data_IF_494132831512
#
_entry.id   IF_494132831512
#
_cell.length_a   1.000
_cell.length_b   1.000
_cell.length_c   1.000
_cell.angle_alpha   90.00
_cell.angle_beta   90.00
_cell.angle_gamma   90.00
#
_symmetry.space_group_name_H-M   'P 1'
#
loop_
_entity.id
_entity.type
_entity.pdbx_description
1 polymer ?
#
# COMPACT_ATOMS: atom_id res chain seq x y z
N UNK A 1 15.68 -49.32 -41.55
CA UNK A 1 14.62 -49.02 -40.51
C UNK A 1 14.79 -48.14 -39.58
N UNK A 2 14.76 -46.88 -39.74
CA UNK A 2 15.14 -45.61 -39.20
C UNK A 2 14.02 -45.33 -38.29
N UNK A 3 13.90 -45.24 -37.27
CA UNK A 3 12.60 -44.60 -36.33
C UNK A 3 13.15 -43.18 -35.97
N UNK A 4 12.37 -41.81 -36.77
CA UNK A 4 12.77 -40.47 -35.81
C UNK A 4 11.86 -40.53 -35.16
N UNK A 5 12.99 -40.70 -33.84
CA UNK A 5 11.62 -40.00 -32.63
C UNK A 5 11.54 -38.44 -32.82
N UNK A 6 10.30 -38.31 -33.00
CA UNK A 6 9.92 -36.68 -33.15
C UNK A 6 9.11 -36.47 -31.51
N UNK A 7 10.20 -36.25 -30.61
CA UNK A 7 10.29 -35.09 -29.15
C UNK A 7 9.04 -34.05 -29.01
N UNK A 8 8.03 -34.21 -28.87
CA UNK A 8 6.87 -32.67 -28.84
C UNK A 8 8.10 -31.87 -27.85
N UNK A 9 7.91 -30.77 -28.20
CA UNK A 9 8.42 -29.28 -28.04
C UNK A 9 7.57 -28.72 -26.99
N UNK A 10 7.24 -28.96 -25.65
CA UNK A 10 6.06 -28.61 -24.75
C UNK A 10 6.44 -27.07 -24.54
N UNK A 11 6.23 -26.16 -25.25
CA UNK A 11 6.25 -24.91 -24.73
C UNK A 11 5.47 -24.51 -23.85
N UNK A 12 6.37 -24.57 -22.34
CA UNK A 12 5.63 -23.92 -21.47
C UNK A 12 5.27 -22.09 -21.78
N UNK A 13 4.22 -22.24 -21.30
CA UNK A 13 3.29 -20.76 -21.58
C UNK A 13 3.84 -20.14 -20.02
N UNK A 14 4.38 -19.29 -19.80
CA UNK A 14 4.88 -18.74 -18.64
C UNK A 14 3.54 -17.95 -17.92
N UNK A 15 3.11 -18.31 -17.05
CA UNK A 15 2.41 -17.50 -16.13
C UNK A 15 2.40 -16.07 -16.46
N UNK A 16 1.67 -15.55 -17.62
CA UNK A 16 1.40 -13.90 -17.65
C UNK A 16 0.66 -13.55 -16.37
N UNK A 17 1.68 -12.79 -15.79
CA UNK A 17 1.25 -12.22 -14.25
C UNK A 17 0.58 -10.40 -14.66
N UNK A 18 -0.88 -11.08 -15.18
CA UNK A 18 -1.91 -10.38 -15.26
C UNK A 18 -2.46 -8.76 -14.41
N UNK A 19 -2.28 -7.84 -14.93
CA UNK A 19 -2.49 -6.49 -14.93
C UNK A 19 -4.00 -6.73 -13.52
N UNK A 20 -4.02 -5.80 -13.10
CA UNK A 20 -5.12 -5.61 -11.80
C UNK A 20 -6.23 -3.80 -12.45
N UNK A 21 -7.61 -4.54 -12.09
CA UNK A 21 -8.03 -2.95 -12.32
C UNK A 21 -8.80 -3.03 -10.37
N UNK A 22 -8.41 -1.71 -10.08
CA UNK A 22 -9.22 -1.37 -8.71
C UNK A 22 -9.84 -0.04 -8.78
N UNK A 23 -10.85 0.01 -8.37
CA UNK A 23 -11.42 1.34 -8.15
C UNK A 23 -11.35 1.89 -7.19
N UNK A 24 -10.79 3.40 -7.27
CA UNK A 24 -10.63 4.46 -6.60
C UNK A 24 -11.91 5.20 -6.03
N UNK A 25 -11.84 6.03 -5.26
CA UNK A 25 -12.94 6.61 -4.89
C UNK A 25 -12.79 8.28 -5.06
N UNK A 26 -13.72 9.19 -5.03
CA UNK A 26 -13.25 10.84 -4.98
C UNK A 26 -14.49 11.51 -4.68
N UNK A 27 -14.22 12.77 -4.97
CA UNK A 27 -15.22 14.06 -4.36
C UNK A 27 -16.01 13.62 -3.31
N UNK A 28 -15.33 13.38 -2.53
CA UNK A 28 -15.83 13.17 -0.42
C UNK A 28 -16.46 12.25 -0.50
N UNK A 29 -16.28 11.61 0.28
CA UNK A 29 -17.66 10.64 0.71
C UNK A 29 -17.56 9.25 -0.18
N UNK A 30 -16.69 9.36 -0.89
CA UNK A 30 -16.72 7.89 -1.91
C UNK A 30 -18.00 8.51 -3.07
N UNK A 31 -18.24 9.53 -3.25
CA UNK A 31 -19.38 9.74 -3.99
C UNK A 31 -19.00 9.88 -5.37
N UNK A 32 -17.88 9.66 -6.26
CA UNK A 32 -17.54 9.37 -7.36
C UNK A 32 -16.52 7.95 -7.33
N UNK A 33 -16.58 7.15 -8.44
CA UNK A 33 -15.44 6.06 -8.33
C UNK A 33 -15.21 6.06 -9.72
N UNK A 34 -13.76 5.60 -10.05
CA UNK A 34 -13.36 5.21 -11.21
C UNK A 34 -12.25 4.04 -10.83
N UNK A 35 -12.61 3.07 -12.15
CA UNK A 35 -11.55 1.77 -12.66
C UNK A 35 -10.21 2.44 -13.21
N UNK A 36 -9.24 1.93 -12.01
CA UNK A 36 -7.66 2.20 -12.25
C UNK A 36 -6.79 0.70 -12.53
N UNK A 37 -6.15 0.90 -13.74
CA UNK A 37 -5.47 -0.53 -14.61
C UNK A 37 -4.58 -0.51 -14.03
N UNK A 38 -3.84 -1.01 -13.16
CA UNK A 38 -2.11 -1.51 -12.62
C UNK A 38 -1.80 -2.40 -13.60
N UNK A 39 -0.75 -2.33 -15.04
CA UNK A 39 -0.26 -3.21 -16.03
C UNK A 39 0.63 -3.60 -15.15
N UNK A 40 1.45 -4.74 -15.62
CA UNK A 40 2.39 -5.99 -15.19
C UNK A 40 3.86 -5.14 -14.69
N UNK A 41 4.24 -4.22 -15.70
CA UNK A 41 5.32 -3.39 -15.41
C UNK A 41 4.84 -2.68 -13.98
N UNK A 42 4.19 -1.93 -13.69
CA UNK A 42 3.64 -1.32 -12.32
C UNK A 42 4.02 -2.55 -11.47
N UNK A 43 3.24 -3.37 -11.57
CA UNK A 43 3.07 -4.22 -10.37
C UNK A 43 4.33 -4.92 -10.10
N UNK A 44 4.75 -5.34 -11.30
CA UNK A 44 6.41 -5.71 -10.99
C UNK A 44 7.28 -4.77 -10.17
N UNK A 45 7.60 -3.41 -10.53
CA UNK A 45 8.01 -2.53 -9.74
C UNK A 45 7.64 -2.53 -8.15
N UNK A 46 6.48 -2.21 -7.77
CA UNK A 46 5.94 -2.33 -6.59
C UNK A 46 6.08 -3.55 -6.07
N UNK A 47 6.02 -5.28 -6.75
CA UNK A 47 6.47 -6.57 -6.30
C UNK A 47 7.87 -6.35 -5.71
N UNK A 48 9.00 -5.79 -6.51
CA UNK A 48 10.13 -5.95 -6.50
C UNK A 48 10.67 -4.36 -5.21
N UNK A 49 9.75 -3.45 -4.95
CA UNK A 49 10.45 -2.71 -3.86
C UNK A 49 9.73 -3.62 -2.84
N UNK A 50 8.48 -3.81 -2.45
CA UNK A 50 7.97 -4.59 -1.41
C UNK A 50 9.26 -5.90 -0.66
N UNK A 51 9.33 -6.68 -1.68
CA UNK A 51 10.38 -7.91 -1.99
C UNK A 51 11.58 -7.89 -1.35
N UNK A 52 12.30 -6.30 -1.35
CA UNK A 52 13.53 -6.08 -0.83
C UNK A 52 13.50 -5.50 0.84
N UNK A 53 12.14 -5.67 1.53
CA UNK A 53 11.99 -5.20 2.76
C UNK A 53 12.57 -6.32 3.93
N UNK A 54 12.90 -5.95 4.96
CA UNK A 54 14.24 -6.62 5.67
C UNK A 54 13.21 -7.18 6.84
N UNK A 55 12.59 -6.41 7.46
CA UNK A 55 11.71 -6.48 8.50
C UNK A 55 10.37 -5.36 8.81
N UNK A 56 9.67 -6.05 9.48
CA UNK A 56 8.32 -4.91 9.44
C UNK A 56 8.50 -3.23 8.84
N UNK A 57 9.30 -3.04 9.95
CA UNK A 57 9.59 -1.00 9.65
C UNK A 57 10.15 -0.89 8.58
N UNK A 58 11.14 -1.75 7.99
CA UNK A 58 11.35 -1.53 6.34
C UNK A 58 10.31 -1.99 5.37
N UNK A 59 9.62 -2.58 5.93
CA UNK A 59 7.75 -3.01 5.40
C UNK A 59 6.89 -1.66 5.02
N UNK A 60 6.97 -1.11 6.50
CA UNK A 60 6.17 0.37 6.34
C UNK A 60 7.09 1.12 5.73
N UNK A 61 8.28 1.61 5.17
CA UNK A 61 8.63 2.61 4.74
C UNK A 61 8.41 2.39 3.30
N UNK A 62 8.64 0.91 2.83
CA UNK A 62 8.04 0.99 1.69
C UNK A 62 6.53 0.93 1.30
N UNK A 63 5.96 0.35 2.06
CA UNK A 63 4.44 0.89 1.91
C UNK A 63 3.78 1.98 1.80
N UNK A 64 4.51 2.97 2.21
CA UNK A 64 4.28 4.45 2.50
C UNK A 64 4.86 4.71 0.83
N UNK A 65 6.14 4.38 0.21
CA UNK A 65 6.23 4.78 -1.19
C UNK A 65 5.83 3.77 -2.46
N UNK A 66 5.03 2.70 -2.03
CA UNK A 66 4.18 1.78 -2.81
C UNK A 66 2.59 2.68 -2.96
N UNK A 67 2.53 2.99 -2.12
CA UNK A 67 0.76 3.65 -2.03
C UNK A 67 1.35 4.72 -2.80
N UNK A 68 2.18 5.25 -2.68
CA UNK A 68 2.33 6.76 -3.23
C UNK A 68 2.42 6.51 -5.05
N UNK A 69 3.03 5.70 -5.27
CA UNK A 69 3.67 5.19 -6.89
C UNK A 69 1.90 4.71 -7.56
N UNK A 70 1.32 4.21 -6.76
CA UNK A 70 -0.44 3.36 -7.31
C UNK A 70 -1.43 4.93 -6.87
N UNK A 71 -1.24 5.52 -6.71
CA UNK A 71 -2.46 6.83 -6.17
C UNK A 71 -1.72 7.46 -7.49
N UNK A 72 -0.44 7.49 -7.55
CA UNK A 72 0.09 8.61 -8.70
C UNK A 72 -0.19 8.27 -9.93
N UNK A 73 -0.16 6.45 -10.23
CA UNK A 73 -0.46 5.83 -11.17
C UNK A 73 -2.15 5.83 -12.06
N UNK A 74 -2.91 5.64 -11.05
CA UNK A 74 -4.54 6.12 -10.46
C UNK A 74 -4.40 8.02 -10.86
N UNK A 75 -3.76 8.45 -10.71
CA UNK A 75 -3.85 10.04 -10.68
C UNK A 75 -4.02 10.31 -12.35
N UNK A 76 -3.26 9.51 -13.53
CA UNK A 76 -2.45 9.52 -15.03
C UNK A 76 -4.21 9.19 -15.45
N UNK A 77 -5.24 8.19 -14.52
CA UNK A 77 -6.43 7.62 -15.39
C UNK A 77 -7.38 8.20 -15.07
N UNK A 78 -7.53 8.90 -13.57
CA UNK A 78 -8.39 9.31 -13.53
C UNK A 78 -8.45 10.84 -13.30
N UNK A 79 -9.37 11.61 -12.31
CA UNK A 79 -9.79 12.96 -12.17
C UNK A 79 -8.30 12.93 -10.75
N UNK A 80 -8.24 12.41 -9.90
CA UNK A 80 -7.60 12.77 -8.46
C UNK A 80 -6.45 12.57 -8.63
N UNK A 81 -5.74 13.31 -9.87
CA UNK A 81 -4.59 13.96 -9.88
C UNK A 81 -4.85 15.46 -9.51
N UNK A 82 -5.73 15.53 -9.70
CA UNK A 82 -6.01 16.99 -8.99
C UNK A 82 -6.25 16.93 -7.49
N UNK A 83 -6.08 15.86 -6.38
CA UNK A 83 -6.15 15.95 -5.84
C UNK A 83 -5.34 16.46 -4.83
N UNK A 84 -5.18 17.03 -3.43
CA UNK A 84 -4.36 18.05 -2.61
C UNK A 84 -4.51 17.17 -1.48
N UNK A 85 -3.02 17.76 -0.42
CA UNK A 85 -3.31 16.87 0.70
C UNK A 85 -3.96 18.05 1.69
N UNK A 86 -4.96 17.17 2.26
CA UNK A 86 -5.78 18.02 3.41
C UNK A 86 -7.31 18.47 2.44
N UNK A 87 -7.82 18.83 3.15
CA UNK A 87 -9.20 19.26 2.58
C UNK A 87 -9.51 20.34 2.31
N UNK A 88 -8.77 21.43 2.81
CA UNK A 88 -8.57 22.72 2.62
C UNK A 88 -7.66 22.80 1.28
N UNK A 89 -7.12 22.36 1.00
CA UNK A 89 -5.77 22.59 -0.05
C UNK A 89 -6.27 22.21 -1.69
N UNK A 90 -7.27 21.54 -1.63
CA UNK A 90 -8.34 21.02 -2.84
C UNK A 90 -9.01 21.68 -3.53
N UNK A 91 -9.18 23.50 -2.91
CA UNK A 91 -10.13 24.39 -3.25
C UNK A 91 -11.58 23.70 -3.99
N UNK A 92 -12.38 22.64 -3.16
CA UNK A 92 -13.32 22.28 -4.03
C UNK A 92 -13.24 21.82 -5.90
N UNK A 93 -11.97 21.31 -6.20
CA UNK A 93 -12.21 20.83 -7.32
C UNK A 93 -12.24 19.24 -7.59
N UNK A 94 -12.79 18.99 -8.75
CA UNK A 94 -13.43 17.77 -9.13
C UNK A 94 -11.95 17.00 -9.48
N UNK A 95 -11.97 15.56 -8.48
CA UNK A 95 -11.31 14.95 -8.37
C UNK A 95 -10.45 15.08 -6.79
N UNK A 96 -11.21 16.02 -5.93
CA UNK A 96 -10.68 16.09 -4.72
C UNK A 96 -11.20 14.68 -3.92
N UNK A 97 -9.79 15.10 -2.89
CA UNK A 97 -10.05 13.44 -2.05
C UNK A 97 -10.42 13.55 -1.10
N UNK A 98 -11.40 13.39 0.10
CA UNK A 98 -11.42 13.39 2.11
C UNK A 98 -10.60 12.16 2.40
N UNK A 99 -10.66 12.18 3.87
CA UNK A 99 -10.02 11.28 4.65
C UNK A 99 -10.79 10.01 4.14
N UNK A 100 -12.24 9.92 3.84
CA UNK A 100 -12.76 8.68 3.61
C UNK A 100 -12.58 8.03 1.99
N UNK A 101 -12.24 8.66 1.14
CA UNK A 101 -11.82 8.62 -0.11
C UNK A 101 -10.76 8.01 -0.14
N UNK A 102 -10.07 8.46 0.42
CA UNK A 102 -8.03 7.82 0.92
C UNK A 102 -8.11 6.86 1.38
N UNK A 103 -8.99 6.44 2.66
CA UNK A 103 -9.19 5.57 3.46
C UNK A 103 -9.76 3.93 2.60
N UNK A 104 -10.22 4.66 1.99
CA UNK A 104 -11.07 3.74 1.34
C UNK A 104 -10.27 2.93 0.06
N UNK A 105 -9.80 4.06 -0.72
CA UNK A 105 -9.49 3.68 -1.37
C UNK A 105 -7.52 2.87 -1.35
N UNK A 106 -6.84 3.43 -0.39
CA UNK A 106 -5.86 2.70 0.08
C UNK A 106 -6.03 1.78 0.99
N UNK A 107 -7.03 1.39 1.77
CA UNK A 107 -7.30 -0.18 1.92
C UNK A 107 -7.71 -0.99 0.83
N UNK A 108 -8.12 -0.50 -0.40
CA UNK A 108 -8.28 -1.49 -1.73
C UNK A 108 -7.13 -1.71 -2.24
N UNK A 109 -5.91 -0.52 -2.37
CA UNK A 109 -4.83 -1.38 -2.89
C UNK A 109 -4.25 -2.28 -1.57
N UNK A 110 -3.88 -1.58 -0.16
CA UNK A 110 -3.67 -2.54 0.37
C UNK A 110 -4.18 -4.10 0.39
N UNK A 111 -5.00 -4.17 0.12
CA UNK A 111 -5.65 -5.36 0.49
C UNK A 111 -5.25 -5.91 -1.29
N UNK A 112 -5.05 -5.87 -2.62
CA UNK A 112 -4.43 -5.93 -3.93
C UNK A 112 -2.92 -6.41 -3.48
N UNK A 113 -2.40 -5.68 -2.54
CA UNK A 113 -1.63 -6.17 -2.21
C UNK A 113 -1.09 -7.41 -1.36
N UNK A 114 -2.05 -7.55 -0.10
CA UNK A 114 -1.84 -8.88 0.34
C UNK A 114 -2.20 -9.80 -0.04
N UNK A 115 -3.59 -9.84 -1.03
CA UNK A 115 -3.56 -11.05 -1.96
C UNK A 115 -2.87 -11.63 -3.14
N UNK A 116 -1.68 -10.65 -3.17
CA UNK A 116 -0.58 -11.28 -3.81
C UNK A 116 -0.04 -11.71 -3.17
N UNK A 117 0.39 -11.93 -1.83
CA UNK A 117 1.13 -12.14 -1.06
C UNK A 117 2.37 -11.13 -0.79
N UNK A 118 2.53 -9.94 -1.14
CA UNK A 118 3.48 -9.11 -1.22
C UNK A 118 3.79 -8.51 -0.05
N UNK A 119 2.75 -8.45 1.14
CA UNK A 119 3.12 -8.09 2.87
C UNK A 119 3.85 -9.31 2.96
N UNK A 120 4.42 -9.58 4.07
CA UNK A 120 5.18 -10.29 4.48
C UNK A 120 5.31 -10.63 5.85
N UNK A 121 4.85 -9.05 6.43
CA UNK A 121 5.48 -8.67 7.55
C UNK A 121 4.50 -7.80 8.52
N UNK A 122 2.98 -7.78 7.65
CA UNK A 122 1.99 -6.92 7.87
C UNK A 122 0.55 -7.52 7.42
N UNK A 123 -0.12 -7.93 7.82
CA UNK A 123 -1.82 -8.11 7.35
C UNK A 123 -2.65 -6.74 7.48
N UNK A 124 -3.57 -6.79 6.23
CA UNK A 124 -4.53 -5.48 6.52
C UNK A 124 -5.33 -5.55 7.44
N UNK A 125 -6.10 -4.65 7.97
CA UNK A 125 -7.07 -4.38 8.96
C UNK A 125 -8.53 -3.58 8.11
N UNK A 126 -9.85 -3.68 8.67
CA UNK A 126 -10.65 -2.88 8.56
C UNK A 126 -10.39 -1.65 9.31
N UNK A 127 -10.47 -0.49 8.12
CA UNK A 127 -10.20 1.02 8.17
C UNK A 127 -10.41 1.43 9.86
N UNK A 128 -9.49 2.56 10.47
CA UNK A 128 -9.71 2.86 11.61
C UNK A 128 -10.11 4.33 11.74
N UNK A 129 -10.90 4.59 12.24
CA UNK A 129 -11.10 6.15 12.77
C UNK A 129 -10.70 6.88 13.88
N UNK A 130 -10.47 8.35 14.19
CA UNK A 130 -10.82 8.93 15.49
C UNK A 130 -11.26 10.28 14.99
N UNK A 131 -11.68 10.42 16.14
CA UNK A 131 -12.46 12.11 16.66
C UNK A 131 -11.65 12.90 17.51
N UNK A 132 -11.02 14.17 16.84
CA UNK A 132 -10.34 15.01 17.55
C UNK A 132 -11.11 16.28 17.87
N UNK A 133 -11.05 16.80 19.15
CA UNK A 133 -11.87 17.84 19.54
C UNK A 133 -12.92 17.89 19.41
N UNK A 134 -13.72 16.69 19.26
CA UNK A 134 -15.09 16.53 19.27
C UNK A 134 -15.57 17.02 17.71
N UNK A 135 -14.97 17.29 16.86
CA UNK A 135 -15.19 17.47 15.74
C UNK A 135 -14.63 17.12 14.24
N UNK A 136 -13.09 16.98 14.68
CA UNK A 136 -12.22 16.63 13.35
C UNK A 136 -12.50 14.99 13.64
N UNK A 137 -13.30 14.47 12.78
CA UNK A 137 -13.18 12.79 12.24
C UNK A 137 -12.33 13.00 11.21
N UNK A 138 -11.40 11.91 11.16
CA UNK A 138 -10.34 11.44 10.77
C UNK A 138 -10.48 9.96 10.09
N UNK A 139 -10.44 9.29 8.96
CA UNK A 139 -10.39 8.29 8.44
C UNK A 139 -9.10 7.60 7.76
N UNK A 140 -8.14 6.07 8.35
CA UNK A 140 -7.15 5.90 7.68
C UNK A 140 -7.47 4.28 7.62
N UNK A 141 -6.58 3.74 6.42
CA UNK A 141 -6.43 2.65 6.09
C UNK A 141 -5.77 1.58 6.90
N UNK A 142 -5.50 0.78 7.82
CA UNK A 142 -5.00 0.21 8.80
C UNK A 142 -4.35 -1.43 8.47
N UNK A 143 -2.66 -1.51 9.23
CA UNK A 143 -2.56 -2.40 8.86
C UNK A 143 -1.37 -2.85 10.41
N UNK A 144 -1.81 -4.55 10.54
CA UNK A 144 -1.34 -5.14 12.05
C UNK A 144 0.15 -5.74 11.43
N UNK A 145 1.28 -5.56 12.59
CA UNK A 145 2.52 -6.47 12.10
C UNK A 145 1.99 -8.02 12.93
N UNK A 146 2.06 -9.16 11.97
CA UNK A 146 2.09 -9.97 12.25
C UNK A 146 3.20 -10.78 12.84
N UNK A 147 2.76 -11.55 14.28
CA UNK A 147 3.57 -12.37 15.19
C UNK A 147 4.61 -13.31 13.85
N UNK A 148 5.74 -12.92 13.60
CA UNK A 148 6.98 -13.69 13.54
C UNK A 148 7.02 -14.33 14.22
N UNK A 149 6.68 -16.54 13.33
CA UNK A 149 7.07 -17.63 14.11
C UNK A 149 8.53 -16.88 14.28
N UNK A 150 8.90 -17.50 15.34
CA UNK A 150 10.33 -17.88 16.12
C UNK A 150 10.68 -19.58 15.42
N UNK A 151 11.95 -19.54 15.09
CA UNK A 151 12.74 -20.33 14.31
C UNK A 151 13.80 -20.57 15.39
N UNK A 152 13.71 -21.92 15.81
CA UNK A 152 15.16 -22.47 16.47
C UNK A 152 15.94 -22.45 15.67
N UNK A 153 17.08 -22.16 16.44
CA UNK A 153 18.95 -22.35 15.56
C UNK A 153 18.57 -23.60 14.92
N UNK A 154 17.96 -24.95 14.90
CA UNK A 154 18.03 -25.98 14.21
C UNK A 154 16.56 -26.22 13.33
N UNK A 155 15.95 -25.00 13.29
CA UNK A 155 15.13 -25.29 11.99
C UNK A 155 13.61 -26.02 12.71
N UNK A 156 13.17 -25.88 13.98
CA UNK A 156 12.36 -26.02 14.46
C UNK A 156 11.26 -25.03 14.49
N UNK A 157 9.84 -24.85 14.62
CA UNK A 157 8.79 -23.97 15.16
C UNK A 157 8.67 -23.95 16.76
N UNK A 158 9.72 -23.00 16.75
CA UNK A 158 10.14 -22.34 18.66
C UNK A 158 8.26 -21.99 19.17
N UNK A 159 7.21 -22.91 19.18
CA UNK A 159 6.08 -22.31 19.57
C UNK A 159 6.46 -22.40 21.17
N UNK A 160 6.85 -21.57 21.92
CA UNK A 160 6.43 -20.70 23.18
C UNK A 160 7.42 -21.82 24.00
N UNK A 161 9.01 -22.03 23.63
CA UNK A 161 9.92 -22.60 24.24
C UNK A 161 10.25 -20.73 24.98
N UNK A 162 9.68 -21.05 26.32
CA UNK A 162 10.43 -19.70 27.11
C UNK A 162 9.36 -19.00 27.57
N UNK A 163 8.29 -18.53 27.21
CA UNK A 163 7.53 -17.68 27.71
C UNK A 163 6.07 -18.30 28.37
N UNK A 164 5.95 -17.93 29.45
CA UNK A 164 4.80 -18.58 30.24
C UNK A 164 3.77 -17.97 29.25
N UNK A 165 2.23 -18.54 29.33
CA UNK A 165 0.60 -17.77 28.16
C UNK A 165 0.13 -16.90 28.76
N UNK A 166 0.76 -16.26 29.93
CA UNK A 166 0.23 -14.98 30.87
C UNK A 166 1.08 -14.11 30.39
N UNK A 167 2.22 -13.93 29.68
CA UNK A 167 3.61 -13.20 29.31
C UNK A 167 3.18 -13.07 27.56
N UNK A 168 2.22 -14.18 26.87
CA UNK A 168 2.01 -13.81 25.89
C UNK A 168 0.61 -12.68 25.28
N UNK A 169 0.59 -11.29 26.19
CA UNK A 169 -0.27 -10.68 26.00
C UNK A 169 -0.02 -9.16 25.51
N UNK A 170 0.83 -9.23 24.32
CA UNK A 170 0.54 -8.03 23.87
C UNK A 170 -0.22 -8.06 22.45
N UNK A 171 -0.93 -7.49 22.65
CA UNK A 171 -1.56 -7.12 21.10
C UNK A 171 -1.10 -6.99 20.42
N UNK A 172 -0.73 -7.30 18.68
CA UNK A 172 0.10 -6.64 17.81
C UNK A 172 0.46 -5.57 17.22
N UNK A 173 1.37 -4.97 17.17
CA UNK A 173 1.35 -3.16 16.91
C UNK A 173 0.62 -3.54 15.57
N UNK A 174 -0.08 -1.87 15.79
CA UNK A 174 -0.95 -1.52 14.40
C UNK A 174 -0.54 -0.27 13.95
N UNK A 175 -0.61 0.13 12.78
CA UNK A 175 0.25 1.02 11.91
C UNK A 175 -1.42 1.53 10.99
N UNK A 176 -1.12 2.90 10.79
CA UNK A 176 -2.08 3.49 9.87
C UNK A 176 -1.09 3.66 8.74
N UNK A 177 -2.12 3.27 7.54
CA UNK A 177 -1.48 4.26 6.60
C UNK A 177 -2.15 5.17 5.43
N UNK A 178 -2.04 6.17 5.71
CA UNK A 178 -2.98 7.66 5.35
C UNK A 178 -2.58 8.82 4.51
N UNK A 179 -3.08 8.46 2.98
CA UNK A 179 -2.52 9.67 1.81
C UNK A 179 -2.71 10.47 2.11
N UNK A 180 -3.53 10.95 3.03
CA UNK A 180 -4.56 12.16 2.89
C UNK A 180 -3.50 13.39 3.14
N UNK A 181 -2.34 13.31 3.83
CA UNK A 181 -1.69 14.50 4.18
C UNK A 181 -1.04 15.46 3.11
N UNK A 182 -0.97 14.40 1.91
CA UNK A 182 0.21 14.31 0.53
C UNK A 182 -0.65 14.40 -0.57
N UNK A 183 -0.18 15.76 -1.66
CA UNK A 183 -0.61 15.67 -3.08
C UNK A 183 -0.69 14.06 -3.40
N UNK A 184 -1.74 14.24 -4.68
CA UNK A 184 -1.43 13.05 -5.29
C UNK A 184 -0.04 12.57 -5.81
N UNK A 185 -0.24 10.69 -5.44
CA UNK A 185 0.90 10.22 -5.56
C UNK A 185 2.65 10.79 -5.07
N UNK A 186 1.71 11.16 -3.33
CA UNK A 186 3.12 11.54 -2.60
C UNK A 186 3.09 10.49 -1.49
N UNK A 187 4.45 10.43 -1.15
CA UNK A 187 4.29 8.58 -0.40
C UNK A 187 3.30 8.79 1.01
N UNK A 188 2.53 8.06 1.18
CA UNK A 188 1.89 7.74 1.91
C UNK A 188 2.19 7.76 3.59
N UNK A 189 1.26 8.67 5.06
CA UNK A 189 2.01 8.43 5.76
C UNK A 189 1.62 7.10 6.64
N UNK A 190 2.75 6.57 7.21
CA UNK A 190 2.92 5.30 7.60
C UNK A 190 3.34 5.68 9.34
N UNK A 191 2.40 5.03 10.10
CA UNK A 191 2.55 5.59 11.59
C UNK A 191 1.90 4.70 13.03
N UNK A 192 2.13 4.36 14.02
CA UNK A 192 2.00 3.78 14.95
C UNK A 192 0.35 4.04 15.31
N UNK A 193 -0.44 3.41 15.12
CA UNK A 193 -1.94 3.47 15.35
C UNK A 193 -1.80 4.57 16.49
N UNK A 194 -1.53 4.40 17.73
CA UNK A 194 -1.56 4.98 19.00
C UNK A 194 -1.08 6.45 19.31
N UNK A 195 -0.20 6.67 18.04
CA UNK A 195 0.41 8.01 17.44
C UNK A 195 -0.22 8.96 16.50
N UNK A 196 -1.42 8.37 15.63
CA UNK A 196 -2.13 8.97 15.17
C UNK A 196 -3.50 9.38 15.75
N UNK A 197 -4.40 8.11 16.83
CA UNK A 197 -5.13 8.28 17.64
C UNK A 197 -4.68 9.91 18.73
N UNK A 198 -3.86 9.73 19.02
CA UNK A 198 -3.51 11.17 19.90
C UNK A 198 -2.99 12.30 18.93
N UNK A 199 -3.64 12.06 17.23
CA UNK A 199 -3.49 13.41 16.74
C UNK A 199 -2.23 14.06 15.93
N UNK A 200 -1.21 12.78 15.70
CA UNK A 200 0.16 13.11 14.71
C UNK A 200 -0.53 12.86 13.26
N UNK A 201 0.27 12.99 12.65
CA UNK A 201 0.31 13.05 11.13
C UNK A 201 0.65 14.00 10.25
N UNK A 202 -0.34 15.36 10.86
CA UNK A 202 -0.57 16.22 10.11
C UNK A 202 1.28 17.36 9.49
N UNK A 203 2.26 16.87 10.63
CA UNK A 203 3.86 17.40 10.76
C UNK A 203 4.57 17.00 9.61
N UNK A 204 4.58 15.55 9.31
CA UNK A 204 4.96 14.69 8.65
C UNK A 204 4.73 15.55 6.81
N UNK A 205 5.10 16.30 6.48
CA UNK A 205 5.74 16.84 4.98
C UNK A 205 6.88 16.03 4.90
N UNK A 206 6.51 14.99 4.24
CA UNK A 206 7.60 14.08 3.77
C UNK A 206 8.62 14.83 2.58
N UNK A 207 9.59 13.99 2.37
CA UNK A 207 10.44 15.20 1.25
C UNK A 207 10.19 14.49 0.27
N UNK A 208 10.06 15.36 -0.83
CA UNK A 208 9.92 14.52 -2.16
C UNK A 208 10.77 13.83 -2.41
N UNK A 209 10.45 12.51 -2.94
CA UNK A 209 11.34 11.66 -3.52
C UNK A 209 11.82 12.04 -4.75
N UNK A 210 12.70 12.42 -4.95
CA UNK A 210 13.19 12.48 -6.28
C UNK A 210 13.37 11.49 -6.97
N UNK A 211 12.17 10.71 -7.28
CA UNK A 211 12.62 9.36 -8.11
C UNK A 211 11.09 9.16 -8.55
N UNK A 212 10.04 9.99 -8.77
CA UNK A 212 8.83 9.84 -9.58
C UNK A 212 9.65 9.56 -11.50
N UNK A 213 8.97 8.56 -12.33
CA UNK A 213 8.86 7.82 -13.15
C UNK A 213 9.13 9.12 -14.40
N UNK A 214 9.85 10.24 -14.79
CA UNK A 214 9.62 11.15 -15.76
C UNK A 214 10.55 11.61 -16.02
N UNK A 215 12.15 10.87 -16.67
CA UNK A 215 13.12 11.64 -17.43
C UNK A 215 13.76 10.60 -18.02
N UNK A 216 13.55 9.66 -18.82
CA UNK A 216 13.88 9.18 -19.95
C UNK A 216 13.17 8.99 -21.40
N UNK A 217 12.76 9.70 -22.00
CA UNK A 217 12.89 10.16 -23.37
C UNK A 217 12.95 11.40 -23.85
N UNK A 218 14.57 11.15 -24.33
CA UNK A 218 15.58 12.22 -25.53
C UNK A 218 15.13 10.94 -26.77
N UNK A 219 13.84 11.62 -27.50
CA UNK A 219 14.12 11.28 -28.81
C UNK A 219 14.27 12.61 -29.38
N UNK A 220 15.54 12.58 -30.02
CA UNK A 220 15.87 13.38 -31.25
C UNK A 220 15.16 13.46 -32.27
N UNK A 221 14.14 14.85 -32.50
CA UNK A 221 13.79 15.23 -34.31
C UNK A 221 14.06 16.87 -34.14
#
# INVERSE_FOLDING_TARGET
>A
MNWLLVLPLLAAAAPSSAGETISVCYNYGCLAQSEVHYGEEQLARVQALLGSARNAADEREKLSLAIGWLLGWAGRQTPIAADRGGNTADDGVYGRMDCIDHATTDTRLLRLLEARGWLRFHRVLEPVWRVLYLVQVHHAAQIEEMVQAEVAVDGRPTAGVGKPAWEATAEPARYVVDSWFGDNGQPALVIELQRWLDGQGDEVRLPAVAGGPGSAENVER
#
